data_IF_744314590889
#
_entry.id   IF_744314590889
#
_cell.length_a   1.000
_cell.length_b   1.000
_cell.length_c   1.000
_cell.angle_alpha   90.00
_cell.angle_beta   90.00
_cell.angle_gamma   90.00
#
_symmetry.space_group_name_H-M   'P 1'
#
loop_
_entity.id
_entity.type
_entity.pdbx_description
1 polymer ?
#
# COMPACT_ATOMS: atom_id res chain seq x y z
N UNK A 1 -16.37 -29.95 -42.81
CA UNK A 1 -16.16 -28.49 -41.79
C UNK A 1 -15.50 -28.58 -40.37
N UNK A 2 -14.08 -29.09 -41.10
CA UNK A 2 -13.40 -29.65 -39.22
C UNK A 2 -13.29 -27.92 -38.54
N UNK A 3 -14.08 -28.20 -37.64
CA UNK A 3 -13.91 -27.04 -36.47
C UNK A 3 -12.88 -27.56 -35.69
N UNK A 4 -11.43 -27.06 -36.24
CA UNK A 4 -10.58 -27.23 -35.30
C UNK A 4 -10.13 -26.21 -33.96
N UNK A 5 -11.57 -26.46 -32.92
CA UNK A 5 -11.13 -25.83 -31.70
C UNK A 5 -9.86 -26.05 -31.08
N UNK A 6 -8.82 -25.34 -31.14
CA UNK A 6 -7.48 -25.20 -30.77
C UNK A 6 -8.19 -25.00 -29.01
N UNK A 7 -7.83 -26.32 -28.66
CA UNK A 7 -7.78 -26.92 -27.10
C UNK A 7 -7.18 -25.47 -26.38
N UNK A 8 -7.42 -24.88 -25.73
CA UNK A 8 -6.83 -23.61 -25.11
C UNK A 8 -5.85 -24.52 -24.28
N UNK A 9 -4.24 -24.59 -24.54
CA UNK A 9 -3.79 -25.50 -23.38
C UNK A 9 -3.82 -24.84 -22.07
N UNK A 10 -4.05 -25.57 -20.95
CA UNK A 10 -4.52 -25.27 -19.87
C UNK A 10 -2.98 -25.02 -19.11
N UNK A 11 -2.77 -23.73 -18.66
CA UNK A 11 -1.98 -22.65 -18.45
C UNK A 11 -2.37 -23.46 -16.58
N UNK A 12 -1.54 -24.04 -15.96
CA UNK A 12 -1.16 -24.17 -14.46
C UNK A 12 -0.47 -23.18 -13.91
N UNK A 13 -0.44 -22.47 -12.79
CA UNK A 13 0.34 -21.58 -12.08
C UNK A 13 1.25 -23.09 -11.19
N UNK A 14 2.60 -22.27 -11.44
CA UNK A 14 3.37 -23.33 -10.31
C UNK A 14 3.02 -22.85 -9.24
N UNK A 15 3.55 -23.73 -8.11
CA UNK A 15 3.53 -23.82 -6.27
C UNK A 15 4.26 -23.09 -6.08
N UNK A 16 5.11 -22.02 -6.19
CA UNK A 16 5.76 -20.74 -5.71
C UNK A 16 5.00 -19.62 -5.99
N UNK A 17 4.38 -19.98 -7.60
CA UNK A 17 3.75 -18.67 -7.92
C UNK A 17 2.11 -18.26 -7.19
N UNK A 18 1.69 -19.45 -6.79
CA UNK A 18 0.67 -19.83 -5.64
C UNK A 18 0.93 -19.29 -4.46
N UNK A 19 1.83 -18.96 -4.12
CA UNK A 19 2.25 -19.03 -2.69
C UNK A 19 3.14 -17.35 -2.70
N UNK A 20 3.81 -17.06 -3.57
CA UNK A 20 5.12 -15.76 -3.65
C UNK A 20 4.01 -14.23 -4.19
N UNK A 21 3.12 -14.75 -4.98
CA UNK A 21 2.17 -13.59 -5.05
C UNK A 21 1.18 -12.93 -4.13
N UNK A 22 -0.08 -14.21 -3.40
CA UNK A 22 -0.51 -13.54 -2.48
C UNK A 22 0.45 -13.05 -1.19
N UNK A 23 2.04 -13.65 -0.95
CA UNK A 23 2.72 -12.64 -0.19
C UNK A 23 3.08 -11.88 -0.57
N UNK A 24 3.17 -11.39 -1.97
CA UNK A 24 3.07 -9.62 -2.25
C UNK A 24 2.14 -8.79 -1.84
N UNK A 25 0.74 -9.32 -2.41
CA UNK A 25 -0.65 -8.94 -1.70
C UNK A 25 -0.13 -8.67 -0.27
N UNK A 26 -0.26 -9.85 0.65
CA UNK A 26 -0.12 -9.57 1.74
C UNK A 26 1.07 -8.24 2.46
N UNK A 27 2.09 -8.15 1.81
CA UNK A 27 2.77 -7.11 1.80
C UNK A 27 2.35 -5.87 1.49
N UNK A 28 1.95 -5.46 0.72
CA UNK A 28 0.89 -4.55 -0.10
C UNK A 28 -0.38 -3.72 1.25
N UNK A 29 -1.02 -5.10 1.49
CA UNK A 29 -1.86 -4.66 2.78
C UNK A 29 -1.74 -4.37 4.13
N UNK A 30 -0.08 -4.47 4.46
CA UNK A 30 0.95 -4.16 5.36
C UNK A 30 1.02 -2.63 5.75
N UNK A 31 1.55 -1.38 4.03
CA UNK A 31 1.73 -0.68 4.10
C UNK A 31 0.07 0.06 3.93
N UNK A 32 -1.17 -0.67 3.20
CA UNK A 32 -2.49 0.05 3.40
C UNK A 32 -3.09 0.09 4.92
N UNK A 33 -2.76 -0.75 5.56
CA UNK A 33 -3.17 -0.61 7.17
C UNK A 33 -2.57 0.49 7.16
N UNK A 34 -1.22 0.34 7.09
CA UNK A 34 -0.18 1.37 7.75
C UNK A 34 -0.64 2.89 7.37
N UNK A 35 -1.08 3.22 6.00
CA UNK A 35 -1.72 4.17 5.75
C UNK A 35 -3.14 5.04 6.20
N UNK A 36 -3.74 4.07 5.42
CA UNK A 36 -5.45 4.37 6.10
C UNK A 36 -5.94 3.93 7.38
N UNK A 37 -5.41 3.35 8.53
CA UNK A 37 -5.23 3.21 10.00
C UNK A 37 -4.98 4.57 10.50
N UNK A 38 -3.85 4.80 9.99
CA UNK A 38 -3.09 6.02 10.90
C UNK A 38 -2.74 7.21 10.27
N UNK A 39 -3.02 7.51 9.00
CA UNK A 39 -2.52 9.14 8.34
C UNK A 39 -3.43 9.93 8.77
N UNK A 40 -4.70 9.74 8.98
CA UNK A 40 -5.66 10.83 9.68
C UNK A 40 -4.93 11.03 11.16
N UNK A 41 -4.96 10.28 11.87
CA UNK A 41 -4.65 10.55 12.93
C UNK A 41 -2.93 11.38 12.85
N UNK A 42 -2.16 10.62 12.04
CA UNK A 42 -0.81 11.35 11.93
C UNK A 42 -0.88 12.77 11.36
N UNK A 43 -2.14 13.16 9.95
CA UNK A 43 -1.87 13.88 9.56
C UNK A 43 -2.67 15.41 10.89
N UNK A 44 -3.82 14.61 11.90
CA UNK A 44 -4.36 15.75 12.93
C UNK A 44 -3.62 15.78 13.97
N UNK A 45 -2.70 15.03 14.41
CA UNK A 45 -2.18 14.84 15.99
C UNK A 45 -0.67 15.50 15.96
N UNK A 46 -0.02 14.60 14.76
CA UNK A 46 1.81 15.03 14.26
C UNK A 46 2.22 16.37 13.94
N UNK A 47 1.06 16.27 12.43
CA UNK A 47 0.67 17.79 11.66
C UNK A 47 -0.01 18.67 11.78
N UNK A 48 -0.63 18.85 12.46
CA UNK A 48 -1.57 19.70 13.31
C UNK A 48 -2.35 20.24 12.08
N UNK A 49 -2.64 19.43 11.08
CA UNK A 49 -3.65 19.94 10.29
C UNK A 49 -4.90 20.20 10.50
N UNK A 50 -5.32 19.40 11.75
CA UNK A 50 -6.76 19.57 11.86
C UNK A 50 -7.49 18.54 11.07
N UNK A 51 -8.37 17.82 12.14
CA UNK A 51 -9.52 16.45 12.14
C UNK A 51 -9.91 16.64 11.02
N UNK A 52 -10.88 17.38 10.93
CA UNK A 52 -11.51 17.62 9.70
C UNK A 52 -10.86 17.94 8.42
N UNK A 53 -9.44 18.08 8.06
CA UNK A 53 -9.16 18.43 6.79
C UNK A 53 -8.48 16.76 7.00
N UNK A 54 -7.86 16.25 7.37
CA UNK A 54 -7.49 15.01 7.71
C UNK A 54 -7.90 13.75 6.83
N UNK A 55 -9.79 13.65 7.83
CA UNK A 55 -10.42 12.88 7.38
C UNK A 55 -11.36 13.29 6.24
N UNK A 56 -11.39 14.57 5.33
CA UNK A 56 -11.98 14.60 4.62
C UNK A 56 -10.78 14.46 3.39
N UNK A 57 -9.77 14.69 3.60
CA UNK A 57 -8.22 14.01 2.37
C UNK A 57 -8.45 12.73 2.26
N UNK A 58 -8.57 11.96 3.36
CA UNK A 58 -8.74 10.30 3.38
C UNK A 58 -9.90 9.89 2.46
N UNK A 59 -11.15 10.67 2.56
CA UNK A 59 -12.49 10.68 1.82
C UNK A 59 -11.93 10.84 -0.12
N UNK A 60 -11.41 12.17 0.06
CA UNK A 60 -11.12 12.38 -1.44
C UNK A 60 -10.03 11.30 -1.93
N UNK A 61 -8.90 11.07 -1.20
CA UNK A 61 -7.97 10.15 -1.61
C UNK A 61 -8.75 8.74 -2.67
N UNK A 62 -9.97 8.63 -1.57
CA UNK A 62 -10.88 7.35 -2.14
C UNK A 62 -11.09 7.64 -3.60
N UNK A 63 -12.18 8.67 -3.44
CA UNK A 63 -12.16 9.14 -5.02
C UNK A 63 -11.34 9.31 -5.80
N UNK A 64 -9.77 9.66 -5.71
CA UNK A 64 -9.21 9.55 -6.45
C UNK A 64 -8.94 7.82 -7.08
N UNK A 65 -9.13 7.23 -6.30
CA UNK A 65 -8.43 5.53 -6.73
C UNK A 65 -9.78 5.23 -7.66
N UNK A 66 -11.03 5.44 -7.73
CA UNK A 66 -11.65 5.33 -8.66
C UNK A 66 -11.58 5.77 -9.93
N UNK A 67 -11.55 6.92 -10.14
CA UNK A 67 -10.17 7.76 -11.03
C UNK A 67 -9.14 6.81 -11.47
N UNK A 68 -8.20 6.81 -10.98
CA UNK A 68 -6.96 6.20 -11.49
C UNK A 68 -7.20 4.87 -11.76
N UNK A 69 -7.99 4.38 -11.16
CA UNK A 69 -7.67 2.65 -11.13
C UNK A 69 -8.22 2.25 -12.56
N UNK A 70 -9.05 2.38 -13.55
CA UNK A 70 -9.27 2.47 -15.20
C UNK A 70 -8.16 3.16 -16.02
N UNK A 71 -7.90 4.26 -15.59
CA UNK A 71 -6.29 4.71 -16.15
C UNK A 71 -5.28 3.82 -16.37
N UNK A 72 -5.10 3.05 -14.72
CA UNK A 72 -3.59 2.69 -14.33
C UNK A 72 -3.85 1.21 -15.30
N UNK A 73 -5.73 0.62 -15.57
CA UNK A 73 -5.70 -0.31 -16.10
C UNK A 73 -5.40 -0.45 -17.61
N UNK A 74 -5.76 0.68 -18.03
CA UNK A 74 -5.69 0.86 -19.68
C UNK A 74 -3.91 1.13 -19.82
N UNK A 75 -3.80 1.70 -18.90
CA UNK A 75 -2.09 1.96 -18.94
C UNK A 75 -1.26 0.71 -19.40
N UNK A 76 -1.62 0.01 -18.34
CA UNK A 76 -1.27 -1.56 -17.99
C UNK A 76 -1.36 -2.44 -19.40
N UNK A 77 -2.43 -2.75 -19.85
CA UNK A 77 -3.39 -3.27 -21.14
C UNK A 77 -2.62 -2.94 -22.29
N UNK A 78 -1.97 -1.73 -22.75
CA UNK A 78 -1.03 -1.18 -23.68
C UNK A 78 0.51 -1.70 -23.95
N UNK A 79 0.91 -1.95 -22.35
CA UNK A 79 2.16 -2.24 -22.00
C UNK A 79 2.85 -3.90 -22.36
N UNK A 80 3.28 -3.84 -23.43
CA UNK A 80 3.76 -4.86 -23.72
C UNK A 80 5.55 -4.99 -23.29
N UNK A 81 5.94 -5.51 -22.44
CA UNK A 81 7.40 -4.93 -22.52
C UNK A 81 8.17 -6.42 -22.01
N UNK A 82 9.58 -6.53 -22.50
CA UNK A 82 10.26 -7.81 -22.25
C UNK A 82 9.88 -8.48 -20.92
N UNK A 83 9.77 -8.05 -20.00
CA UNK A 83 9.71 -8.46 -18.23
C UNK A 83 8.48 -8.97 -17.87
N UNK A 84 7.52 -9.08 -19.21
CA UNK A 84 6.30 -9.33 -18.73
C UNK A 84 5.36 -8.07 -18.96
N UNK A 85 4.08 -7.86 -18.44
CA UNK A 85 3.13 -7.27 -18.38
C UNK A 85 3.01 -6.13 -17.11
N UNK A 86 3.26 -7.18 -16.08
CA UNK A 86 2.73 -6.96 -14.71
C UNK A 86 3.88 -6.71 -13.83
N UNK A 87 4.98 -7.35 -14.10
CA UNK A 87 6.38 -7.26 -13.42
C UNK A 87 6.91 -5.83 -13.13
N UNK A 88 6.86 -5.50 -14.25
CA UNK A 88 7.83 -4.03 -13.70
C UNK A 88 6.64 -2.89 -13.05
N UNK A 89 5.23 -2.91 -13.09
CA UNK A 89 4.48 -1.91 -12.48
C UNK A 89 4.51 -2.24 -11.11
N UNK A 90 4.32 -3.88 -10.71
CA UNK A 90 4.65 -4.42 -9.40
C UNK A 90 5.36 -3.81 -8.50
N UNK A 91 6.81 -3.61 -9.23
CA UNK A 91 8.22 -2.93 -8.48
C UNK A 91 7.93 -2.07 -8.55
N UNK A 92 7.81 -1.16 -9.73
CA UNK A 92 7.31 0.42 -10.01
C UNK A 92 6.43 0.84 -8.26
N UNK A 93 5.07 0.09 -8.45
CA UNK A 93 4.27 0.09 -7.54
C UNK A 93 4.70 0.03 -6.37
N UNK A 94 5.38 -0.74 -6.08
CA UNK A 94 5.90 -1.02 -4.38
C UNK A 94 6.90 -0.16 -4.14
N UNK A 95 8.11 0.37 -5.15
CA UNK A 95 8.86 1.64 -4.72
C UNK A 95 8.09 2.94 -4.62
N UNK A 96 6.94 3.11 -5.37
CA UNK A 96 6.84 4.24 -5.04
C UNK A 96 5.71 4.16 -3.68
N UNK A 97 4.85 3.05 -3.24
CA UNK A 97 4.21 3.16 -1.76
C UNK A 97 5.54 3.28 -0.61
N UNK A 98 6.25 2.49 -0.77
CA UNK A 98 7.71 2.62 0.48
C UNK A 98 8.26 3.97 0.01
N UNK A 99 8.79 4.21 -0.90
CA UNK A 99 9.45 5.86 -0.71
C UNK A 99 8.12 7.00 -0.02
N UNK A 100 7.07 6.74 -0.83
CA UNK A 100 5.82 7.88 -0.35
C UNK A 100 5.96 7.95 1.19
N UNK A 101 5.95 6.95 1.88
CA UNK A 101 5.41 6.50 3.18
C UNK A 101 7.08 7.02 4.28
N UNK A 102 8.12 6.28 3.69
CA UNK A 102 9.10 6.84 3.99
C UNK A 102 9.36 8.54 4.16
N UNK A 103 9.42 9.10 2.81
CA UNK A 103 8.84 10.78 2.91
C UNK A 103 8.06 11.36 3.77
N UNK A 104 6.58 10.87 3.78
CA UNK A 104 5.47 11.33 4.34
C UNK A 104 5.62 11.32 5.84
N UNK A 105 6.10 9.98 6.55
CA UNK A 105 6.06 9.22 7.88
C UNK A 105 7.69 10.31 8.75
N UNK A 106 8.67 10.44 7.70
CA UNK A 106 10.08 10.71 8.19
C UNK A 106 10.15 12.32 8.02
N UNK A 107 9.87 12.90 6.72
CA UNK A 107 10.50 14.05 6.47
C UNK A 107 9.73 15.42 6.83
N UNK A 108 8.14 14.79 6.44
CA UNK A 108 7.13 15.97 6.56
C UNK A 108 6.92 16.26 7.82
N UNK A 109 7.19 15.56 9.00
CA UNK A 109 6.97 16.31 10.47
C UNK A 109 8.38 17.30 10.74
N UNK A 110 9.52 17.08 9.61
CA UNK A 110 10.30 17.91 9.80
C UNK A 110 10.15 19.54 9.36
N UNK A 111 9.03 19.72 8.82
CA UNK A 111 8.77 21.40 8.20
C UNK A 111 8.37 21.82 9.46
N UNK A 112 8.89 23.02 9.56
CA UNK A 112 8.55 23.88 10.81
C UNK A 112 7.47 24.23 10.50
N UNK A 113 6.53 24.59 11.88
CA UNK A 113 4.95 24.91 12.38
C UNK A 113 4.82 26.13 11.83
N UNK A 114 6.15 27.56 11.26
CA UNK A 114 5.85 28.38 10.29
C UNK A 114 5.64 28.79 8.81
N UNK A 115 5.64 27.18 8.61
CA UNK A 115 5.07 27.04 6.95
C UNK A 115 4.18 26.10 7.02
N UNK A 116 2.82 25.77 7.55
CA UNK A 116 1.75 25.53 7.66
C UNK A 116 1.33 25.09 6.39
N UNK A 117 1.33 25.74 5.38
CA UNK A 117 0.86 25.52 3.92
C UNK A 117 2.00 24.37 3.42
N UNK A 118 3.25 24.46 3.90
CA UNK A 118 3.92 23.46 3.17
C UNK A 118 3.62 22.05 3.56
N UNK A 119 2.76 22.18 4.90
CA UNK A 119 2.85 20.69 5.59
C UNK A 119 1.75 20.42 4.54
N UNK A 120 0.71 20.96 4.72
CA UNK A 120 -0.92 20.76 3.86
C UNK A 120 -0.34 20.34 2.55
N UNK A 121 0.94 20.60 1.86
CA UNK A 121 1.20 20.92 0.50
C UNK A 121 1.51 19.17 0.30
N UNK A 122 2.91 19.09 1.61
CA UNK A 122 3.59 17.70 1.54
C UNK A 122 2.47 16.78 1.63
N UNK A 123 1.37 16.96 2.66
CA UNK A 123 0.80 15.86 3.32
C UNK A 123 -0.48 15.12 1.80
N UNK A 124 -0.65 16.31 1.07
CA UNK A 124 -1.64 15.92 0.42
C UNK A 124 -1.04 15.54 -1.14
N UNK A 125 0.62 15.81 -1.39
CA UNK A 125 0.97 14.98 -2.59
C UNK A 125 1.46 14.14 -2.20
N UNK A 126 2.25 13.59 -1.24
CA UNK A 126 2.99 12.31 -0.96
C UNK A 126 1.96 11.48 -0.62
N UNK A 127 0.68 11.85 -0.27
CA UNK A 127 -0.50 11.14 -0.28
C UNK A 127 -1.24 10.31 -1.29
N UNK A 128 -1.50 11.34 -2.42
CA UNK A 128 -1.58 11.18 -3.50
C UNK A 128 -0.73 10.54 -4.26
N UNK A 129 0.54 10.80 -3.85
CA UNK A 129 1.57 9.91 -4.47
C UNK A 129 1.60 8.48 -4.40
N UNK A 130 1.36 7.81 -2.87
CA UNK A 130 1.20 6.98 -2.65
C UNK A 130 -0.22 6.43 -2.70
N UNK A 131 -1.30 6.76 -3.27
CA UNK A 131 -2.53 6.61 -3.64
C UNK A 131 -2.20 5.85 -5.35
N UNK A 132 -1.55 6.54 -6.06
CA UNK A 132 -0.68 6.05 -7.62
C UNK A 132 -0.45 4.45 -7.18
N UNK A 133 1.02 4.54 -6.68
CA UNK A 133 1.24 3.46 -6.36
C UNK A 133 0.50 2.21 -5.84
N UNK A 134 -0.29 2.77 -5.16
CA UNK A 134 -1.27 1.26 -4.56
C UNK A 134 -1.84 0.88 -5.45
N UNK A 135 -2.81 1.94 -6.71
CA UNK A 135 -3.52 1.69 -7.26
C UNK A 135 -2.50 0.57 -8.36
N UNK A 136 -1.13 0.80 -8.76
CA UNK A 136 -0.34 0.05 -9.64
C UNK A 136 -0.51 -1.34 -8.76
N UNK A 137 -0.44 -1.80 -7.53
CA UNK A 137 -0.33 -3.03 -6.80
C UNK A 137 -1.56 -3.53 -7.31
N UNK A 138 -2.76 -3.18 -6.68
CA UNK A 138 -3.89 -3.33 -6.97
C UNK A 138 -4.59 -3.70 -8.13
N UNK A 139 -4.19 -3.29 -9.04
CA UNK A 139 -4.40 -3.89 -10.66
C UNK A 139 -3.58 -4.49 -10.95
N UNK A 140 -2.32 -4.87 -10.22
CA UNK A 140 -1.13 -5.92 -11.14
C UNK A 140 -2.29 -6.98 -9.93
N UNK A 141 -2.54 -7.10 -8.87
CA UNK A 141 -3.38 -8.29 -8.31
C UNK A 141 -4.32 -8.58 -8.91
N UNK A 142 -5.39 -7.55 -9.04
CA UNK A 142 -5.99 -8.34 -9.85
C UNK A 142 -6.03 -9.12 -11.43
N UNK A 143 -5.45 -8.66 -12.19
CA UNK A 143 -5.41 -8.51 -13.22
C UNK A 143 -4.22 -10.08 -13.54
N UNK A 144 -2.82 -9.88 -12.50
CA UNK A 144 -1.71 -10.76 -12.88
C UNK A 144 -2.80 -12.06 -12.32
N UNK A 145 -3.83 -12.43 -11.34
CA UNK A 145 -4.47 -13.74 -11.37
C UNK A 145 -4.91 -14.21 -12.51
N UNK A 146 -5.81 -13.64 -13.14
CA UNK A 146 -6.40 -14.16 -14.25
C UNK A 146 -5.23 -14.45 -15.49
N UNK A 147 -3.93 -14.29 -15.31
CA UNK A 147 -2.99 -14.28 -16.53
C UNK A 147 -2.24 -15.71 -15.87
N UNK A 148 -1.63 -15.80 -14.41
CA UNK A 148 -1.49 -16.47 -13.67
C UNK A 148 -2.05 -18.10 -14.09
N UNK A 149 -3.08 -18.65 -14.20
CA UNK A 149 -3.36 -19.51 -14.57
C UNK A 149 -5.13 -19.20 -15.35
N UNK A 150 -4.96 -20.33 -16.45
CA UNK A 150 -6.71 -20.18 -16.49
C UNK A 150 -7.30 -21.51 -16.15
N UNK A 151 -6.89 -22.34 -15.81
CA UNK A 151 -7.37 -23.85 -15.01
C UNK A 151 -8.82 -23.39 -14.05
N UNK A 152 -9.56 -23.84 -14.30
CA UNK A 152 -11.13 -23.26 -13.19
C UNK A 152 -10.71 -23.77 -11.82
N UNK A 153 -10.46 -24.96 -12.22
CA UNK A 153 -9.74 -25.80 -10.88
C UNK A 153 -8.62 -25.21 -9.27
N UNK A 154 -8.05 -24.03 -10.65
CA UNK A 154 -6.80 -23.28 -9.43
C UNK A 154 -7.50 -22.45 -9.49
N UNK A 155 -8.43 -21.17 -10.50
CA UNK A 155 -8.88 -20.04 -9.62
C UNK A 155 -9.05 -20.10 -8.04
N UNK A 156 -10.09 -20.78 -7.51
CA UNK A 156 -10.75 -20.33 -6.63
C UNK A 156 -9.47 -20.29 -5.44
N UNK A 157 -8.50 -21.64 -5.63
CA UNK A 157 -7.48 -21.82 -4.41
C UNK A 157 -6.97 -20.79 -4.33
N UNK A 158 -6.31 -19.87 -5.99
CA UNK A 158 -5.55 -18.56 -5.96
C UNK A 158 -6.16 -17.86 -5.28
N UNK A 159 -7.46 -17.73 -5.08
CA UNK A 159 -8.33 -16.18 -4.17
C UNK A 159 -8.15 -16.59 -3.40
N UNK A 160 -8.43 -17.91 -2.65
CA UNK A 160 -8.76 -18.15 -1.09
C UNK A 160 -6.80 -17.92 -0.17
N UNK A 161 -5.79 -18.13 -1.51
CA UNK A 161 -4.68 -17.94 -0.45
C UNK A 161 -3.98 -16.29 -1.22
N UNK A 162 -4.60 -16.06 -1.75
CA UNK A 162 -5.03 -14.56 -1.94
C UNK A 162 -5.15 -13.76 -0.76
N UNK A 163 -6.70 -13.92 -0.60
CA UNK A 163 -7.49 -13.55 0.62
C UNK A 163 -6.56 -13.88 1.56
N UNK A 164 -6.14 -14.70 2.26
CA UNK A 164 -5.13 -15.41 3.41
C UNK A 164 -3.83 -14.55 3.48
N UNK A 165 -3.28 -14.37 2.63
CA UNK A 165 -2.20 -12.98 2.27
C UNK A 165 -2.62 -11.73 2.48
N UNK A 166 -3.68 -11.12 2.09
CA UNK A 166 -4.32 -10.04 2.55
C UNK A 166 -4.68 -9.78 4.03
N UNK A 167 -4.95 -11.03 4.43
CA UNK A 167 -5.52 -11.22 5.81
C UNK A 167 -4.44 -11.06 6.54
N UNK A 168 -3.57 -12.42 6.53
CA UNK A 168 -2.21 -11.91 6.99
C UNK A 168 -1.68 -10.73 7.32
N UNK A 169 -1.64 -9.64 6.30
CA UNK A 169 -0.85 -8.75 6.16
C UNK A 169 -1.60 -7.54 6.70
N UNK A 170 -2.73 -7.86 6.59
CA UNK A 170 -3.24 -6.62 7.55
C UNK A 170 -3.44 -6.93 9.41
N UNK A 171 -3.42 -8.01 9.62
CA UNK A 171 -3.68 -8.43 10.99
C UNK A 171 -2.05 -8.36 11.20
N UNK A 172 -0.88 -8.33 10.87
CA UNK A 172 0.19 -8.35 11.51
C UNK A 172 0.41 -6.98 12.06
N UNK A 173 0.11 -5.81 10.71
CA UNK A 173 0.05 -4.31 11.11
C UNK A 173 -1.07 -3.84 12.35
N UNK A 174 -2.26 -4.75 12.14
CA UNK A 174 -3.35 -4.46 13.05
C UNK A 174 -2.72 -4.66 14.49
N UNK A 175 -2.03 -5.68 14.54
CA UNK A 175 -1.62 -6.43 16.09
C UNK A 175 -0.24 -5.37 16.58
N UNK A 176 0.65 -5.37 15.57
CA UNK A 176 2.36 -5.03 15.72
C UNK A 176 1.97 -3.16 15.69
N UNK A 177 0.92 -2.76 15.14
CA UNK A 177 1.22 -1.23 15.39
C UNK A 177 0.68 -0.58 16.93
N UNK A 178 -0.25 -1.10 17.38
CA UNK A 178 -0.37 -0.93 19.28
C UNK A 178 0.78 -1.38 19.90
N UNK A 179 1.32 -2.43 19.48
CA UNK A 179 2.47 -2.86 20.61
C UNK A 179 3.31 -1.83 20.61
N UNK A 180 4.26 -1.74 19.30
CA UNK A 180 4.84 -0.63 18.82
C UNK A 180 4.28 1.06 19.45
N UNK A 181 3.17 1.30 19.54
CA UNK A 181 2.78 2.50 20.22
C UNK A 181 3.01 2.80 21.17
N UNK A 182 2.88 1.86 22.34
CA UNK A 182 3.39 1.90 23.48
C UNK A 182 4.34 2.26 23.65
N UNK A 183 5.59 1.92 23.26
CA UNK A 183 7.07 2.08 23.69
C UNK A 183 7.19 3.44 23.24
N UNK A 184 6.16 4.58 23.00
CA UNK A 184 5.97 5.96 22.68
C UNK A 184 5.80 7.08 23.55
N UNK A 185 6.35 7.85 24.24
CA UNK A 185 5.18 8.97 24.83
C UNK A 185 4.23 9.17 24.08
N UNK A 186 3.03 9.14 24.57
CA UNK A 186 2.26 10.28 22.87
C UNK A 186 1.55 9.01 22.24
N UNK A 187 2.04 7.75 22.41
CA UNK A 187 1.70 6.95 21.56
C UNK A 187 1.10 7.19 19.76
N UNK A 188 0.60 7.52 19.36
CA UNK A 188 0.03 7.54 17.82
C UNK A 188 0.23 8.74 17.83
N UNK A 189 -0.09 9.67 18.58
CA UNK A 189 0.78 11.33 18.55
C UNK A 189 2.20 11.66 18.36
N UNK A 190 2.70 10.62 18.61
CA UNK A 190 4.53 10.86 18.66
C UNK A 190 4.84 10.51 17.22
N UNK A 191 5.55 11.66 17.02
CA UNK A 191 6.38 11.98 15.22
C UNK A 191 7.40 10.61 15.29
N UNK A 192 8.04 10.26 16.90
CA UNK A 192 8.80 9.59 17.30
C UNK A 192 8.11 8.03 16.31
N UNK A 193 6.95 7.63 16.49
CA UNK A 193 6.44 6.17 16.70
C UNK A 193 6.54 6.12 14.72
N UNK A 194 6.03 7.54 14.07
CA UNK A 194 5.54 7.07 12.31
C UNK A 194 7.24 7.35 12.04
N UNK A 195 8.25 8.19 12.86
CA UNK A 195 9.81 7.93 11.88
C UNK A 195 10.74 7.05 11.74
N UNK A 196 10.37 6.50 13.05
CA UNK A 196 11.65 4.90 13.54
C UNK A 196 10.86 3.67 13.30
N UNK A 197 9.92 3.53 13.32
CA UNK A 197 9.38 2.26 13.15
C UNK A 197 10.24 1.07 13.98
N UNK A 198 10.72 1.63 15.28
CA UNK A 198 11.52 0.77 16.06
C UNK A 198 12.57 1.30 16.51
N UNK A 199 12.96 2.43 17.13
CA UNK A 199 13.93 2.86 17.69
C UNK A 199 13.52 3.33 19.52
N UNK A 200 13.05 2.35 20.14
CA UNK A 200 12.63 2.77 21.19
C UNK A 200 13.28 3.12 22.78
N UNK A 201 14.81 3.50 21.90
CA UNK A 201 15.42 4.09 23.73
C UNK A 201 16.20 5.08 23.57
N UNK A 202 15.90 6.03 22.96
CA UNK A 202 16.31 7.87 23.06
C UNK A 202 15.41 8.89 23.58
N UNK A 203 14.35 7.97 24.31
CA UNK A 203 13.36 9.30 24.93
C UNK A 203 13.54 8.95 26.60
N UNK A 204 14.20 8.93 26.82
CA UNK A 204 14.41 8.53 28.37
C UNK A 204 15.63 9.16 28.75
N UNK A 205 15.79 10.21 28.23
CA UNK A 205 17.35 11.01 29.38
C UNK A 205 16.55 12.80 29.32
N UNK A 206 15.99 12.18 30.62
CA UNK A 206 16.49 14.20 31.26
C UNK A 206 15.34 15.07 31.58
N UNK A 207 14.63 14.94 32.61
CA UNK A 207 14.63 15.91 33.76
C UNK A 207 13.89 15.40 35.14
N UNK A 208 14.61 15.49 35.95
CA UNK A 208 14.17 16.03 37.22
C UNK A 208 13.64 17.05 37.58
#
# INVERSE_FOLDING_TARGET
MSENAKASSVNRAKLYQLVLFPLNNGATNVYYVLVLSYIATFGSNVLALGTLFASVMVTAMRLCDAITDPIIGALMDRTNGKFGKFRPFMAIGNLIMAVSILVLYGITPMIPDTMMWARYAAFVGLYFVWVIGYTFQTSCTRSGQTVLTNDPKQRPLFTIFNTVGSLLGMGVMQFLAPILAKNYEGGYSSAGFFRTGGQPWRTRSGRF
#
